data_IF_639167990431
#
_entry.id   IF_639167990431
#
_cell.length_a   1.000
_cell.length_b   1.000
_cell.length_c   1.000
_cell.angle_alpha   90.00
_cell.angle_beta   90.00
_cell.angle_gamma   90.00
#
_symmetry.space_group_name_H-M   'P 1'
#
loop_
_entity.id
_entity.type
_entity.pdbx_description
1 polymer ?
#
# COMPACT_ATOMS: atom_id res chain seq x y z
N UNK A 1 15.92 -29.18 -9.82
CA UNK A 1 14.64 -30.12 -10.07
C UNK A 1 13.42 -29.15 -9.64
N UNK A 2 11.99 -29.77 -10.61
CA UNK A 2 10.86 -28.65 -10.43
C UNK A 2 10.61 -30.19 -9.36
N UNK A 3 9.87 -29.69 -8.06
CA UNK A 3 8.64 -30.34 -7.11
C UNK A 3 7.76 -30.62 -8.36
N UNK A 4 6.80 -31.76 -8.09
CA UNK A 4 5.90 -32.39 -8.49
C UNK A 4 5.02 -33.26 -7.37
N UNK A 5 3.59 -33.68 -7.63
CA UNK A 5 2.59 -34.20 -6.76
C UNK A 5 1.58 -34.77 -7.78
N UNK A 6 1.28 -36.21 -7.25
CA UNK A 6 0.21 -36.89 -8.44
C UNK A 6 -1.43 -36.41 -7.51
N UNK A 7 -1.89 -35.98 -8.42
CA UNK A 7 -3.46 -35.29 -8.17
C UNK A 7 -4.52 -35.98 -9.10
N UNK A 8 -5.49 -36.84 -8.83
CA UNK A 8 -6.75 -37.21 -9.13
C UNK A 8 -7.25 -36.00 -10.13
N UNK A 9 -7.55 -36.18 -11.43
CA UNK A 9 -8.44 -35.21 -12.00
C UNK A 9 -9.68 -35.57 -12.11
N UNK A 10 -10.69 -34.49 -12.61
CA UNK A 10 -11.82 -35.47 -12.78
C UNK A 10 -12.29 -36.17 -13.32
N UNK A 11 -11.94 -37.00 -14.47
CA UNK A 11 -12.19 -38.31 -14.71
C UNK A 11 -11.51 -39.55 -13.98
N UNK A 12 -10.94 -39.34 -12.57
CA UNK A 12 -10.85 -40.21 -11.91
C UNK A 12 -9.10 -41.29 -12.07
N UNK A 13 -8.02 -40.28 -12.91
CA UNK A 13 -6.78 -40.86 -13.22
C UNK A 13 -5.95 -40.11 -12.41
N UNK A 14 -4.83 -40.79 -12.24
CA UNK A 14 -3.17 -39.83 -11.29
C UNK A 14 -2.56 -39.16 -12.41
N UNK A 15 -2.62 -37.58 -12.21
CA UNK A 15 -1.93 -37.31 -12.42
C UNK A 15 -0.70 -36.24 -12.37
N UNK A 16 0.55 -36.14 -12.92
CA UNK A 16 1.67 -35.50 -12.48
C UNK A 16 1.33 -34.02 -12.40
N UNK A 17 1.42 -33.31 -11.79
CA UNK A 17 1.21 -31.58 -11.33
C UNK A 17 2.34 -31.42 -11.15
N UNK A 18 2.72 -29.98 -11.56
CA UNK A 18 3.85 -29.57 -10.59
C UNK A 18 3.62 -28.53 -9.77
N UNK A 19 4.05 -28.54 -8.60
CA UNK A 19 4.28 -27.44 -7.56
C UNK A 19 4.15 -26.35 -7.82
N UNK A 20 3.87 -25.09 -7.16
CA UNK A 20 4.17 -23.76 -7.45
C UNK A 20 4.84 -23.05 -6.26
N UNK A 21 6.08 -22.88 -6.21
CA UNK A 21 7.02 -22.20 -5.71
C UNK A 21 6.59 -19.97 -5.93
N UNK A 22 5.65 -19.70 -6.97
CA UNK A 22 5.19 -18.20 -6.76
C UNK A 22 4.21 -18.46 -7.76
N UNK A 23 3.04 -17.52 -7.17
CA UNK A 23 1.91 -17.43 -7.76
C UNK A 23 1.38 -16.37 -8.97
N UNK A 24 0.67 -16.76 -10.28
CA UNK A 24 0.49 -15.75 -11.00
C UNK A 24 -1.36 -15.50 -10.58
N UNK A 25 -1.27 -16.22 -9.72
CA UNK A 25 -3.25 -15.62 -9.18
C UNK A 25 -3.96 -16.68 -9.82
N UNK A 26 -4.71 -16.38 -10.19
CA UNK A 26 -6.27 -17.54 -10.64
C UNK A 26 -6.17 -18.61 -11.34
N UNK A 27 -4.79 -18.82 -12.00
CA UNK A 27 -4.59 -19.81 -12.99
C UNK A 27 -3.67 -21.08 -12.29
N UNK A 28 -3.59 -20.46 -10.89
CA UNK A 28 -2.66 -21.41 -9.74
C UNK A 28 -3.66 -22.15 -8.83
N UNK A 29 -5.23 -21.60 -8.92
CA UNK A 29 -5.65 -22.30 -7.85
C UNK A 29 -5.69 -23.28 -7.83
N UNK A 30 -5.50 -24.48 -6.58
CA UNK A 30 -5.59 -26.02 -6.59
C UNK A 30 -4.22 -26.35 -6.39
N UNK A 31 -3.49 -25.84 -6.72
CA UNK A 31 -2.12 -25.94 -6.72
C UNK A 31 -1.62 -26.28 -5.47
N UNK A 32 -0.47 -27.18 -5.48
CA UNK A 32 0.15 -27.37 -3.74
C UNK A 32 1.89 -26.41 -3.70
N UNK A 33 1.55 -25.22 -3.09
CA UNK A 33 2.83 -24.66 -2.41
C UNK A 33 3.83 -25.38 -2.39
N UNK A 34 4.73 -25.08 -2.74
CA UNK A 34 6.45 -25.48 -2.89
C UNK A 34 6.97 -24.19 -1.88
N UNK A 35 8.38 -24.49 -1.25
CA UNK A 35 9.55 -23.15 -1.05
C UNK A 35 10.04 -22.95 -2.37
N UNK A 36 10.55 -21.83 -2.56
CA UNK A 36 11.51 -21.50 -3.70
C UNK A 36 12.95 -21.73 -3.79
N UNK A 37 13.62 -21.26 -4.43
CA UNK A 37 15.05 -21.42 -4.76
C UNK A 37 15.89 -21.41 -2.87
N UNK A 38 15.69 -20.27 -2.22
CA UNK A 38 15.68 -19.87 -0.82
C UNK A 38 15.29 -20.70 0.28
N UNK A 39 14.25 -21.66 -0.13
CA UNK A 39 13.84 -22.39 1.25
C UNK A 39 12.54 -21.83 1.76
N UNK A 40 12.28 -20.57 1.13
CA UNK A 40 10.79 -19.97 1.88
C UNK A 40 10.15 -20.25 0.88
N UNK A 41 8.63 -19.83 1.47
CA UNK A 41 7.10 -19.47 0.93
C UNK A 41 7.73 -17.90 -0.15
N UNK A 42 7.06 -18.09 -1.25
CA UNK A 42 7.26 -16.47 -2.01
C UNK A 42 6.19 -15.68 -1.47
N UNK A 43 6.71 -14.27 -1.11
CA UNK A 43 5.74 -13.55 -1.02
C UNK A 43 4.64 -13.26 -1.65
N UNK A 44 4.44 -13.61 -2.91
CA UNK A 44 3.00 -13.75 -3.72
C UNK A 44 1.86 -14.77 -3.06
N UNK A 45 2.41 -15.53 -3.01
CA UNK A 45 1.78 -16.51 -2.13
C UNK A 45 1.33 -16.18 -0.87
N UNK A 46 1.43 -15.52 -0.28
CA UNK A 46 1.10 -14.75 1.29
C UNK A 46 0.56 -13.53 0.60
N UNK A 47 -1.41 -13.77 0.94
CA UNK A 47 -1.59 -12.75 0.93
C UNK A 47 -1.37 -11.25 1.21
N UNK A 48 -1.89 -10.45 0.07
CA UNK A 48 -1.55 -9.03 -0.05
C UNK A 48 -1.51 -8.14 1.50
N UNK A 49 -0.71 -7.51 1.64
CA UNK A 49 -0.78 -6.25 2.42
C UNK A 49 -2.20 -5.72 2.23
N UNK A 50 -3.41 -5.21 2.82
CA UNK A 50 -4.70 -4.28 2.81
C UNK A 50 -4.16 -3.92 1.92
N UNK A 51 -4.88 -3.73 0.56
CA UNK A 51 -5.12 -2.98 -0.47
C UNK A 51 -6.10 -2.45 -0.87
N UNK A 52 -6.75 -1.57 -0.89
CA UNK A 52 -8.27 -1.10 -1.45
C UNK A 52 -7.78 -0.47 -3.28
N UNK A 53 -8.70 -0.99 -4.12
CA UNK A 53 -8.59 -0.53 -5.44
C UNK A 53 -10.06 0.56 -5.08
N UNK A 54 -9.37 1.82 -5.29
CA UNK A 54 -10.19 3.13 -5.12
C UNK A 54 -9.80 4.27 -6.43
N UNK A 55 -11.09 4.35 -6.98
CA UNK A 55 -10.85 5.56 -8.14
C UNK A 55 -10.80 6.58 -7.53
N UNK A 56 -9.42 7.40 -8.13
CA UNK A 56 -8.82 8.51 -8.43
C UNK A 56 -9.68 9.95 -8.35
N UNK A 57 -10.04 10.79 -7.74
CA UNK A 57 -10.60 12.12 -8.44
C UNK A 57 -9.63 13.11 -8.78
N UNK A 58 -8.57 12.92 -8.71
CA UNK A 58 -6.70 13.68 -8.94
C UNK A 58 -5.85 12.61 -9.63
N UNK A 59 -4.54 13.46 -10.28
CA UNK A 59 -3.63 12.95 -10.54
C UNK A 59 -2.72 12.85 -9.26
N UNK A 60 -2.54 11.25 -8.74
CA UNK A 60 -1.45 11.07 -8.17
C UNK A 60 -0.11 10.48 -8.39
N UNK A 61 1.03 11.13 -7.75
CA UNK A 61 2.43 10.51 -7.85
C UNK A 61 2.59 9.43 -6.80
N UNK A 62 3.49 8.57 -7.77
CA UNK A 62 4.53 7.73 -6.30
C UNK A 62 4.67 8.52 -5.38
N UNK A 63 3.90 7.51 -3.89
CA UNK A 63 4.71 8.25 -2.70
C UNK A 63 3.41 9.52 -1.95
N UNK A 64 2.39 9.64 -2.64
CA UNK A 64 1.66 10.65 -2.62
C UNK A 64 0.63 9.90 -1.14
N UNK A 65 0.37 10.04 0.33
CA UNK A 65 -0.58 9.83 0.73
C UNK A 65 -1.75 10.32 0.70
N UNK A 66 -2.52 9.47 0.43
CA UNK A 66 -4.16 9.86 0.24
C UNK A 66 -5.47 9.81 1.44
N UNK A 67 -6.35 10.59 0.92
CA UNK A 67 -7.79 10.67 1.62
C UNK A 67 -8.62 9.85 0.85
N UNK A 68 -9.64 9.06 1.48
CA UNK A 68 -10.92 8.74 0.71
C UNK A 68 -11.79 8.98 1.26
N UNK A 69 -12.60 9.73 0.54
CA UNK A 69 -13.75 10.76 0.86
C UNK A 69 -15.20 9.98 -0.17
N UNK A 70 -16.17 10.88 0.26
CA UNK A 70 -17.02 10.66 -0.25
C UNK A 70 -17.43 11.56 -1.60
N UNK A 71 -17.34 11.02 -3.02
CA UNK A 71 -17.67 11.51 -3.88
C UNK A 71 -19.24 11.47 -4.90
N UNK A 72 -20.37 12.22 -4.12
CA UNK A 72 -21.81 12.09 -4.54
C UNK A 72 -21.97 10.74 -4.55
N UNK A 73 -21.84 10.16 -3.33
CA UNK A 73 -21.97 8.73 -2.87
C UNK A 73 -21.14 7.89 -3.27
N UNK A 74 -20.04 7.75 -4.08
CA UNK A 74 -18.66 7.23 -4.44
C UNK A 74 -18.03 7.03 -3.80
N UNK A 75 -17.29 6.50 -3.09
CA UNK A 75 -15.92 6.12 -2.47
C UNK A 75 -14.85 6.88 -3.74
N UNK A 76 -14.11 7.48 -3.60
CA UNK A 76 -13.01 8.09 -4.53
C UNK A 76 -11.63 8.79 -3.09
N UNK A 77 -10.64 8.28 -4.08
CA UNK A 77 -9.27 8.94 -3.07
C UNK A 77 -9.09 10.32 -4.02
N UNK A 78 -8.02 10.65 -3.03
CA UNK A 78 -7.95 12.35 -3.26
C UNK A 78 -6.69 12.31 -2.54
N UNK A 79 -5.71 13.44 -2.71
CA UNK A 79 -4.18 13.44 -1.83
C UNK A 79 -4.72 14.10 -0.97
N UNK A 80 -4.37 13.61 0.38
CA UNK A 80 -4.50 13.98 2.01
C UNK A 80 -3.80 15.16 2.25
N UNK A 81 -4.03 16.19 2.90
CA UNK A 81 -3.99 17.59 3.20
C UNK A 81 -3.91 17.74 4.91
N UNK A 82 -2.92 18.08 5.68
CA UNK A 82 -3.54 18.49 6.71
C UNK A 82 -4.11 19.51 7.38
N UNK A 83 -4.77 20.29 6.66
CA UNK A 83 -5.60 21.45 6.60
C UNK A 83 -6.93 21.34 7.59
N UNK A 84 -7.32 20.36 7.40
CA UNK A 84 -8.18 19.30 8.26
C UNK A 84 -8.58 17.73 8.43
N UNK A 85 -9.40 17.63 9.75
CA UNK A 85 -9.77 16.33 10.05
C UNK A 85 -10.77 15.67 8.42
N UNK A 86 -11.01 16.04 7.60
CA UNK A 86 -11.79 15.45 6.60
C UNK A 86 -10.75 15.08 5.54
N UNK A 87 -9.51 15.38 5.70
CA UNK A 87 -8.50 15.82 4.47
C UNK A 87 -7.98 14.82 4.93
N UNK A 88 -7.57 14.05 6.22
CA UNK A 88 -6.34 13.06 7.24
C UNK A 88 -6.19 11.98 6.18
N UNK A 89 -4.67 11.39 5.57
CA UNK A 89 -4.25 10.26 5.26
C UNK A 89 -5.09 9.06 5.84
N UNK A 90 -5.45 8.64 4.99
CA UNK A 90 -6.03 6.97 4.96
C UNK A 90 -5.14 5.65 4.75
N UNK A 91 -4.29 6.48 3.37
CA UNK A 91 -3.59 5.42 3.21
C UNK A 91 -2.49 6.11 2.30
N UNK A 92 -1.68 5.33 1.55
CA UNK A 92 -0.75 5.61 0.43
C UNK A 92 -0.71 5.12 -0.58
N UNK A 93 0.06 5.65 -1.78
CA UNK A 93 0.04 5.16 -3.31
C UNK A 93 1.60 4.68 -3.50
N UNK A 94 2.00 3.45 -3.95
CA UNK A 94 3.13 3.37 -4.38
C UNK A 94 3.66 3.56 -5.94
N UNK A 95 2.40 3.86 -6.67
CA UNK A 95 2.33 4.05 -8.41
C UNK A 95 1.64 5.37 -8.15
N UNK A 96 2.00 6.27 -9.92
CA UNK A 96 1.46 7.37 -10.53
C UNK A 96 -0.01 7.03 -10.73
N UNK A 97 -1.15 7.64 -10.35
CA UNK A 97 -2.35 6.99 -11.16
C UNK A 97 -2.71 8.66 -11.84
N UNK A 98 -3.35 8.56 -13.14
CA UNK A 98 -3.73 9.31 -13.83
C UNK A 98 -5.53 9.40 -13.51
N UNK A 99 -6.13 10.30 -13.15
CA UNK A 99 -7.98 10.57 -13.03
C UNK A 99 -7.82 10.60 -14.41
N UNK A 100 -9.25 10.37 -14.43
CA UNK A 100 -9.87 9.33 -13.50
C UNK A 100 -10.04 7.49 -13.76
N UNK A 101 -8.71 6.71 -13.08
CA UNK A 101 -8.29 5.57 -12.89
C UNK A 101 -8.13 4.95 -11.60
N UNK A 102 -8.37 3.62 -11.41
CA UNK A 102 -8.53 3.26 -9.84
C UNK A 102 -6.98 3.00 -9.35
N UNK A 103 -6.99 3.80 -8.54
CA UNK A 103 -5.64 3.82 -7.53
C UNK A 103 -5.67 2.44 -5.88
N UNK A 104 -4.07 1.81 -6.70
CA UNK A 104 -4.00 0.88 -5.56
C UNK A 104 -3.91 1.71 -4.29
N UNK A 105 -4.78 2.01 -2.76
CA UNK A 105 -4.23 2.40 -2.11
C UNK A 105 -3.75 1.27 -1.04
N UNK A 106 -2.62 1.93 0.04
CA UNK A 106 -1.94 1.05 0.99
C UNK A 106 -2.30 1.15 2.27
N UNK A 107 -2.68 0.25 3.39
CA UNK A 107 -3.16 1.06 4.58
C UNK A 107 -2.52 0.73 5.63
N UNK A 108 -1.38 -0.22 5.22
CA UNK A 108 -0.95 -0.93 6.02
C UNK A 108 0.55 -0.26 6.77
N UNK A 109 1.41 -0.52 7.56
CA UNK A 109 2.74 -0.44 8.22
C UNK A 109 3.67 -1.01 6.91
N UNK A 110 4.04 -0.24 6.00
CA UNK A 110 5.56 -0.82 5.63
C UNK A 110 6.12 -0.24 4.68
N UNK A 111 7.50 -0.26 3.62
CA UNK A 111 8.30 0.96 3.21
C UNK A 111 7.66 0.93 2.28
N UNK A 112 7.58 2.71 2.12
CA UNK A 112 7.25 3.71 0.97
C UNK A 112 8.65 3.79 0.53
N UNK A 113 8.78 3.31 -0.68
CA UNK A 113 10.34 3.85 -1.53
C UNK A 113 9.80 4.86 -2.28
N UNK A 114 10.81 5.43 -2.95
CA UNK A 114 11.14 6.68 -4.10
C UNK A 114 10.66 7.93 -3.63
N UNK A 115 10.86 8.20 -2.22
CA UNK A 115 10.45 9.33 -1.51
C UNK A 115 12.03 9.94 -1.97
N UNK A 116 12.04 11.23 -1.74
CA UNK A 116 13.33 11.87 -1.81
C UNK A 116 13.78 12.76 -0.73
N UNK A 117 15.23 12.96 -0.29
CA UNK A 117 15.43 14.29 0.68
C UNK A 117 15.31 14.38 2.36
N UNK A 118 15.08 12.67 2.34
CA UNK A 118 14.56 12.51 4.07
C UNK A 118 15.65 12.55 5.26
N UNK A 119 15.38 13.09 6.03
CA UNK A 119 16.39 12.99 7.16
C UNK A 119 16.16 11.69 8.13
N UNK A 120 17.08 10.87 7.83
CA UNK A 120 17.11 9.51 8.71
C UNK A 120 16.88 9.24 10.32
N UNK A 121 15.77 8.74 10.49
CA UNK A 121 15.63 8.75 11.90
C UNK A 121 14.65 9.67 11.88
N UNK A 122 13.98 10.87 11.16
CA UNK A 122 13.58 11.83 11.71
C UNK A 122 12.02 11.24 11.63
N UNK A 123 10.82 11.40 12.34
CA UNK A 123 9.56 11.61 12.00
C UNK A 123 8.79 12.59 11.21
N UNK A 124 8.08 11.99 10.27
CA UNK A 124 7.41 12.41 9.45
C UNK A 124 6.26 12.80 9.60
N UNK A 125 5.31 13.98 9.22
CA UNK A 125 4.30 13.91 9.64
C UNK A 125 3.57 14.47 8.16
N UNK A 126 1.94 14.12 8.15
CA UNK A 126 1.44 15.05 7.04
C UNK A 126 1.23 15.89 6.37
N UNK A 127 2.15 16.60 5.49
CA UNK A 127 1.97 17.61 4.58
C UNK A 127 1.05 18.23 4.10
N UNK A 128 1.30 19.17 2.98
CA UNK A 128 -0.21 19.57 2.10
C UNK A 128 -0.16 18.24 0.39
N UNK A 129 -0.96 18.25 0.19
CA UNK A 129 -0.71 17.80 -1.33
C UNK A 129 -0.14 16.36 -1.24
N UNK A 130 -0.59 15.45 0.01
CA UNK A 130 0.15 13.95 -0.20
C UNK A 130 1.31 13.89 -0.14
N UNK A 131 2.15 14.86 0.64
CA UNK A 131 2.96 14.94 0.71
C UNK A 131 3.68 14.63 2.30
N UNK A 132 4.67 14.63 2.34
CA UNK A 132 5.45 14.86 4.51
C UNK A 132 5.92 15.93 4.43
N UNK A 133 6.52 15.97 5.59
CA UNK A 133 6.83 16.89 6.49
C UNK A 133 7.71 16.42 8.13
N UNK A 134 8.53 17.18 8.25
CA UNK A 134 9.03 17.33 9.68
C UNK A 134 8.91 17.96 10.47
N UNK A 135 7.92 19.08 9.57
CA UNK A 135 7.56 20.35 10.82
C UNK A 135 6.24 19.98 10.73
N UNK A 136 5.83 20.57 12.24
CA UNK A 136 4.71 19.57 13.04
C UNK A 136 3.89 21.00 12.38
N UNK A 137 2.40 20.78 11.93
CA UNK A 137 1.69 21.93 11.50
C UNK A 137 0.77 22.89 12.46
N UNK A 138 0.94 24.37 12.20
CA UNK A 138 0.94 24.85 13.46
C UNK A 138 -0.18 25.90 13.30
N UNK A 139 -1.06 25.98 12.02
CA UNK A 139 -2.57 26.83 11.87
C UNK A 139 -3.71 26.35 12.61
N UNK A 140 -4.51 27.28 13.00
CA UNK A 140 -5.72 26.93 13.74
C UNK A 140 -6.46 25.62 12.68
N UNK A 141 -7.13 24.53 13.08
CA UNK A 141 -8.08 23.51 12.21
C UNK A 141 -6.86 22.70 11.67
N UNK A 142 -5.68 22.82 11.20
CA UNK A 142 -4.60 21.90 10.81
C UNK A 142 -4.76 20.51 11.39
N UNK A 143 -4.27 19.56 11.15
CA UNK A 143 -4.23 18.11 12.07
C UNK A 143 -2.66 17.88 12.30
N UNK A 144 -2.44 17.12 13.15
CA UNK A 144 -1.22 16.78 12.98
C UNK A 144 -1.19 15.34 13.48
N UNK A 145 -0.86 14.73 12.22
CA UNK A 145 -0.48 13.44 11.75
C UNK A 145 0.48 12.94 11.88
N UNK A 146 0.93 11.92 12.35
CA UNK A 146 2.65 11.02 12.02
C UNK A 146 2.07 10.27 11.17
N UNK A 147 2.80 10.14 10.26
CA UNK A 147 2.78 8.72 8.98
C UNK A 147 4.09 7.99 8.63
N UNK A 148 4.94 8.33 9.64
CA UNK A 148 5.99 7.27 9.58
C UNK A 148 7.64 7.75 10.32
N UNK A 149 8.45 7.21 9.69
CA UNK A 149 9.68 7.25 10.06
C UNK A 149 10.78 7.25 9.43
N UNK A 150 11.56 8.01 8.66
CA UNK A 150 12.41 7.51 7.58
C UNK A 150 13.75 6.74 8.08
N UNK A 151 13.82 5.65 7.36
CA UNK A 151 14.68 4.89 7.23
C UNK A 151 15.60 5.00 6.39
N UNK A 152 15.85 5.68 5.39
CA UNK A 152 17.04 6.21 4.57
C UNK A 152 16.44 7.91 4.05
N UNK A 153 17.49 7.87 3.12
CA UNK A 153 16.78 9.26 2.39
C UNK A 153 15.68 9.27 1.53
N UNK A 154 15.54 8.21 0.63
CA UNK A 154 14.43 7.46 -0.04
C UNK A 154 13.50 6.69 0.43
N UNK A 155 13.54 6.00 2.10
CA UNK A 155 12.90 5.17 2.13
C UNK A 155 12.02 5.38 3.44
N UNK A 156 10.62 5.46 3.48
CA UNK A 156 9.79 6.63 5.10
C UNK A 156 9.34 4.38 5.22
N UNK A 157 9.63 4.06 6.77
CA UNK A 157 8.66 2.94 7.36
C UNK A 157 7.33 3.72 7.97
N UNK A 158 6.12 2.82 7.18
CA UNK A 158 4.85 3.68 7.39
C UNK A 158 4.03 3.46 8.98
N UNK A 159 3.46 4.06 9.13
CA UNK A 159 2.80 4.40 10.52
C UNK A 159 1.66 5.64 10.31
N UNK A 160 0.79 5.19 10.38
CA UNK A 160 -0.28 6.27 9.83
C UNK A 160 -0.87 5.92 11.39
N UNK A 161 -1.11 7.18 12.16
CA UNK A 161 -1.80 6.92 13.43
C UNK A 161 -2.98 8.30 13.16
N UNK A 162 -3.78 8.21 14.08
CA UNK A 162 -5.31 8.91 14.60
C UNK A 162 -4.45 10.58 14.25
N UNK A 163 -4.77 11.47 13.70
CA UNK A 163 -4.58 13.13 13.63
C UNK A 163 -5.03 14.02 15.18
N UNK A 164 -4.45 14.55 15.57
CA UNK A 164 -4.60 15.50 16.43
C UNK A 164 -5.47 16.66 15.60
N UNK A 165 -6.34 17.51 16.00
CA UNK A 165 -6.67 18.34 15.58
C UNK A 165 -6.38 19.75 16.48
N UNK A 166 -5.63 20.56 15.48
CA UNK A 166 -4.87 22.22 16.34
C UNK A 166 -6.44 22.96 16.70
N UNK A 167 -6.22 23.35 17.77
CA UNK A 167 -7.35 24.11 18.11
C UNK A 167 -6.76 25.93 18.15
#
# INVERSE_FOLDING_TARGET
>A
MVDKYLKIDASGFTKEVTANDSTSGVSDAGKIVALNSSGVIDPTMLGTTETLSVVSSENLAAGDFVNIWDNAGTANVRKATNTGIATKADGYVKASVTAPAAATVYRDNGVLTGLTSLTVGANYFLGTAGAVTTTIPTGSSSIVQAVGKAKSATELVVNINDPIIRV
#
